data_IF_786690513349
#
_entry.id   IF_786690513349
#
_cell.length_a   1.000
_cell.length_b   1.000
_cell.length_c   1.000
_cell.angle_alpha   90.00
_cell.angle_beta   90.00
_cell.angle_gamma   90.00
#
_symmetry.space_group_name_H-M   'P 1'
#
loop_
_entity.id
_entity.type
_entity.pdbx_description
1 polymer ?
#
# COMPACT_ATOMS: atom_id res chain seq x y z
N UNK A 1 13.68 23.62 32.32
CA UNK A 1 13.74 24.33 30.91
C UNK A 1 12.05 24.95 30.91
N UNK A 2 12.02 26.11 31.03
CA UNK A 2 10.43 26.55 31.14
C UNK A 2 10.19 26.44 29.24
N UNK A 3 9.00 25.16 28.93
CA UNK A 3 9.20 25.91 27.38
C UNK A 3 8.11 26.58 26.98
N UNK A 4 8.91 27.38 26.48
CA UNK A 4 8.65 28.13 25.11
C UNK A 4 7.09 28.01 24.77
N UNK A 5 6.14 28.20 25.28
CA UNK A 5 4.93 28.02 24.36
C UNK A 5 5.07 28.93 23.28
N UNK A 6 4.79 28.16 21.82
CA UNK A 6 4.59 29.09 20.61
C UNK A 6 3.29 29.87 20.72
N UNK A 7 3.69 31.41 19.96
CA UNK A 7 2.29 32.01 19.81
C UNK A 7 1.41 31.20 18.79
N UNK A 8 0.38 31.75 19.30
CA UNK A 8 -0.81 31.28 18.29
C UNK A 8 -0.83 31.70 16.96
N UNK A 9 -0.25 32.74 16.60
CA UNK A 9 -0.30 33.19 15.43
C UNK A 9 0.58 32.41 14.01
N UNK A 10 2.04 31.80 14.89
CA UNK A 10 2.75 31.33 14.43
C UNK A 10 2.26 29.64 14.49
N UNK A 11 1.36 29.05 15.21
CA UNK A 11 0.81 27.77 15.22
C UNK A 11 0.09 27.59 14.05
N UNK A 12 -0.63 28.94 14.05
CA UNK A 12 -2.00 29.07 12.89
C UNK A 12 -1.33 28.67 11.30
N UNK A 13 -0.01 29.52 11.21
CA UNK A 13 0.77 29.89 10.20
C UNK A 13 1.53 28.68 10.25
N UNK A 14 2.21 27.72 10.76
CA UNK A 14 2.31 26.43 10.28
C UNK A 14 1.33 25.45 9.95
N UNK A 15 -0.25 25.65 11.05
CA UNK A 15 -0.65 24.73 10.96
C UNK A 15 -1.62 24.74 9.37
N UNK A 16 -1.45 25.86 8.55
CA UNK A 16 -1.90 25.72 7.54
C UNK A 16 -1.12 24.82 5.97
N UNK A 17 -0.94 23.96 6.63
CA UNK A 17 -0.95 23.08 5.39
C UNK A 17 -2.00 22.97 4.27
N UNK A 18 -2.37 22.65 2.92
CA UNK A 18 -3.32 22.59 1.76
C UNK A 18 -4.30 21.34 2.69
N UNK A 19 -5.74 22.66 2.94
CA UNK A 19 -6.76 21.61 3.35
C UNK A 19 -7.68 21.58 1.67
N UNK A 20 -7.15 20.58 1.56
CA UNK A 20 -7.46 19.13 0.16
C UNK A 20 -8.97 18.79 1.23
N UNK A 21 -9.80 19.74 0.52
CA UNK A 21 -11.02 18.93 1.37
C UNK A 21 -11.23 18.32 -0.13
N UNK A 22 -10.70 16.59 0.64
CA UNK A 22 -10.94 16.07 -0.70
C UNK A 22 -11.96 15.10 -0.19
N UNK A 23 -12.95 14.57 -1.61
CA UNK A 23 -14.10 14.14 -1.23
C UNK A 23 -14.03 12.65 -0.86
N UNK A 24 -14.09 12.44 0.27
CA UNK A 24 -14.51 10.88 0.82
C UNK A 24 -15.31 10.18 0.39
N UNK A 25 -15.13 9.23 0.68
CA UNK A 25 -16.43 8.15 -0.12
C UNK A 25 -17.03 7.21 0.88
N UNK A 26 -18.03 6.71 1.16
CA UNK A 26 -18.46 6.08 2.08
C UNK A 26 -17.94 5.37 3.13
N UNK A 27 -18.32 5.12 3.98
CA UNK A 27 -17.83 5.04 5.26
C UNK A 27 -17.37 2.80 4.63
N UNK A 28 -16.17 2.61 4.86
CA UNK A 28 -15.94 0.64 5.35
C UNK A 28 -16.55 0.40 6.80
N UNK A 29 -16.07 -0.81 7.01
CA UNK A 29 -16.14 -1.65 8.30
C UNK A 29 -15.26 -1.35 8.91
N UNK A 30 -15.45 -0.88 9.96
CA UNK A 30 -14.30 0.01 10.78
C UNK A 30 -13.04 -0.91 11.09
N UNK A 31 -12.74 -1.95 11.19
CA UNK A 31 -11.89 -3.14 11.61
C UNK A 31 -10.87 -2.80 9.98
N UNK A 32 -11.71 -2.79 9.05
CA UNK A 32 -10.96 -2.96 8.06
C UNK A 32 -10.53 -1.27 7.71
N UNK A 33 -10.85 -0.40 8.07
CA UNK A 33 -10.14 0.85 8.11
C UNK A 33 -9.02 1.03 9.26
N UNK A 34 -9.18 1.10 10.35
CA UNK A 34 -8.16 0.42 11.50
C UNK A 34 -6.74 -0.20 10.92
N UNK A 35 -7.05 -1.41 10.30
CA UNK A 35 -5.95 -2.47 9.51
C UNK A 35 -5.22 -1.06 8.97
N UNK A 36 -6.34 -0.70 7.83
CA UNK A 36 -5.45 0.09 6.57
C UNK A 36 -4.96 1.74 7.18
N UNK A 37 -5.47 2.13 8.15
CA UNK A 37 -4.65 3.04 9.15
C UNK A 37 -3.25 2.40 9.62
N UNK A 38 -3.23 1.30 9.93
CA UNK A 38 -2.13 1.57 10.42
C UNK A 38 -1.06 0.99 9.55
N UNK A 39 -1.10 -0.14 8.68
CA UNK A 39 -0.23 -0.11 7.30
C UNK A 39 -0.19 1.32 6.84
N UNK A 40 -0.92 2.14 6.18
CA UNK A 40 -0.59 3.33 5.77
C UNK A 40 0.35 3.82 6.67
N UNK A 41 0.27 4.55 7.65
CA UNK A 41 1.46 4.68 8.77
C UNK A 41 2.86 4.27 9.17
N UNK A 42 2.44 2.85 8.79
CA UNK A 42 3.68 2.35 9.47
C UNK A 42 4.29 1.42 8.43
N UNK A 43 3.97 1.73 7.00
CA UNK A 43 4.46 1.01 5.53
C UNK A 43 4.02 -0.46 6.00
N UNK A 44 3.94 -1.04 4.24
CA UNK A 44 3.56 -2.43 4.68
C UNK A 44 4.75 -3.32 4.39
N UNK A 45 4.43 -4.28 5.39
CA UNK A 45 5.66 -5.14 5.92
C UNK A 45 6.14 -5.71 4.82
N UNK A 46 7.58 -5.88 5.14
CA UNK A 46 8.27 -6.38 3.88
C UNK A 46 8.01 -7.88 3.86
N UNK A 47 7.63 -8.74 4.59
CA UNK A 47 6.72 -10.69 4.71
C UNK A 47 5.87 -10.25 3.62
N UNK A 48 4.97 -9.17 3.62
CA UNK A 48 3.85 -9.23 3.12
C UNK A 48 4.21 -9.59 1.46
N UNK A 49 5.30 -8.59 0.77
CA UNK A 49 5.32 -8.54 -0.34
C UNK A 49 5.71 -9.71 -0.62
N UNK A 50 6.50 -10.93 0.22
CA UNK A 50 7.18 -12.13 -0.52
C UNK A 50 6.23 -13.46 -0.25
N UNK A 51 5.25 -13.02 0.60
CA UNK A 51 4.15 -13.99 0.49
C UNK A 51 2.62 -13.74 -0.34
N UNK A 52 2.79 -12.48 -1.26
CA UNK A 52 1.75 -12.63 -2.58
C UNK A 52 2.50 -12.58 -3.27
N UNK A 53 1.69 -13.92 -3.91
CA UNK A 53 2.06 -13.87 -5.81
C UNK A 53 1.66 -13.77 -6.86
N UNK A 54 2.42 -12.88 -7.32
CA UNK A 54 1.40 -11.76 -8.91
C UNK A 54 0.63 -13.28 -9.28
N UNK A 55 -0.65 -13.51 -10.07
CA UNK A 55 -1.61 -14.24 -11.14
C UNK A 55 -1.15 -14.36 -11.35
N UNK A 56 -0.83 -15.75 -12.07
CA UNK A 56 -0.79 -16.06 -13.86
C UNK A 56 -1.44 -15.28 -15.05
N UNK A 57 -1.05 -14.76 -15.74
CA UNK A 57 -1.77 -14.07 -16.48
C UNK A 57 -1.67 -12.16 -15.88
N UNK A 58 -0.92 -12.18 -15.11
CA UNK A 58 -0.82 -10.42 -14.72
C UNK A 58 0.63 -10.12 -15.26
N UNK A 59 0.96 -10.38 -15.89
CA UNK A 59 2.16 -9.85 -16.01
C UNK A 59 2.81 -8.34 -16.06
N UNK A 60 1.20 -7.59 -16.34
CA UNK A 60 1.90 -6.00 -16.36
C UNK A 60 1.73 -5.39 -14.84
N UNK A 61 1.43 -6.13 -14.11
CA UNK A 61 1.52 -5.87 -12.58
C UNK A 61 3.04 -6.27 -11.87
N UNK A 62 3.83 -6.47 -12.70
CA UNK A 62 5.26 -6.94 -12.05
C UNK A 62 6.26 -5.72 -12.81
N UNK A 63 6.38 -4.60 -11.81
CA UNK A 63 7.15 -3.87 -11.71
C UNK A 63 8.38 -4.16 -13.07
N UNK A 64 8.63 -3.23 -14.40
CA UNK A 64 9.16 -3.33 -15.47
C UNK A 64 10.61 -2.71 -14.78
N UNK A 65 11.70 -3.66 -14.75
CA UNK A 65 13.05 -3.52 -14.33
C UNK A 65 13.76 -2.29 -15.71
N UNK A 66 14.48 -1.52 -15.31
CA UNK A 66 15.39 -0.41 -16.34
C UNK A 66 16.10 -1.22 -16.83
N UNK A 67 15.93 -1.15 -18.51
CA UNK A 67 16.66 -2.21 -19.20
C UNK A 67 18.36 -1.43 -19.02
N UNK A 68 19.16 -2.58 -19.22
CA UNK A 68 21.03 -2.45 -18.92
C UNK A 68 21.72 -1.94 -19.98
N UNK A 69 21.08 -0.97 -21.11
CA UNK A 69 21.71 -0.78 -21.97
C UNK A 69 21.17 0.87 -21.33
N UNK A 70 20.77 0.80 -20.29
CA UNK A 70 20.74 3.00 -20.26
C UNK A 70 22.48 3.60 -19.35
N UNK A 71 22.72 2.89 -19.73
CA UNK A 71 24.30 3.07 -18.87
C UNK A 71 24.74 4.29 -18.57
N UNK A 72 24.12 5.66 -18.99
CA UNK A 72 24.21 6.98 -19.16
C UNK A 72 23.41 7.67 -18.32
N UNK A 73 22.48 6.94 -17.57
CA UNK A 73 21.70 7.97 -16.82
C UNK A 73 22.40 8.66 -15.41
N UNK A 74 22.11 9.56 -15.25
CA UNK A 74 22.46 10.34 -13.72
C UNK A 74 22.02 9.52 -12.57
N UNK A 75 23.04 9.77 -11.69
CA UNK A 75 22.84 8.98 -10.44
C UNK A 75 20.88 9.23 -9.71
N UNK A 76 21.04 10.71 -9.59
CA UNK A 76 20.18 11.10 -9.47
C UNK A 76 18.43 10.45 -10.42
N UNK A 77 18.88 9.95 -11.22
CA UNK A 77 17.76 9.32 -12.58
C UNK A 77 17.40 7.87 -12.30
N UNK A 78 18.50 7.53 -11.78
CA UNK A 78 18.76 5.85 -11.17
C UNK A 78 18.26 5.71 -9.91
N UNK A 79 18.11 6.36 -8.84
CA UNK A 79 17.48 6.55 -7.85
C UNK A 79 16.32 6.80 -7.94
N UNK A 80 15.79 7.68 -8.80
CA UNK A 80 14.37 7.88 -8.96
C UNK A 80 13.87 6.77 -9.44
N UNK A 81 14.45 6.16 -10.26
CA UNK A 81 13.94 5.01 -11.06
C UNK A 81 13.45 3.87 -9.82
N UNK A 82 15.23 3.28 -9.15
CA UNK A 82 14.52 2.48 -7.98
C UNK A 82 13.79 2.43 -6.78
N UNK A 83 13.13 3.88 -6.61
CA UNK A 83 12.24 4.51 -6.06
C UNK A 83 10.62 4.05 -6.77
N UNK A 84 10.42 4.56 -7.94
CA UNK A 84 9.68 4.21 -8.43
C UNK A 84 9.00 2.80 -8.89
N UNK A 85 10.31 1.49 -9.21
CA UNK A 85 10.21 0.11 -9.11
C UNK A 85 9.68 -0.36 -7.56
N UNK A 86 10.32 0.38 -6.58
CA UNK A 86 9.61 -0.06 -5.27
C UNK A 86 8.27 0.00 -4.99
N UNK A 87 7.73 1.49 -5.42
CA UNK A 87 6.29 2.07 -5.69
C UNK A 87 5.56 0.56 -6.29
N UNK A 88 6.11 0.44 -7.17
CA UNK A 88 5.50 -0.51 -8.40
C UNK A 88 5.15 -2.21 -7.90
N UNK A 89 6.36 -2.62 -7.11
CA UNK A 89 6.46 -3.38 -6.62
C UNK A 89 5.41 -3.64 -5.49
N UNK A 90 5.03 -2.98 -4.86
CA UNK A 90 4.22 -2.76 -3.24
C UNK A 90 2.72 -2.56 -4.15
N UNK A 91 2.83 -1.79 -4.92
CA UNK A 91 1.30 -1.93 -5.70
C UNK A 91 0.98 -3.21 -6.11
N UNK A 92 2.00 -3.61 -7.21
CA UNK A 92 2.05 -5.01 -7.85
C UNK A 92 1.61 -6.18 -7.00
N UNK A 93 2.09 -6.28 -5.89
CA UNK A 93 0.98 -7.17 -4.72
C UNK A 93 0.15 -7.04 -3.83
N UNK A 94 -0.28 -5.78 -4.05
CA UNK A 94 -1.76 -5.22 -2.92
C UNK A 94 -2.29 -5.48 -3.97
N UNK A 95 -2.40 -5.49 -5.23
CA UNK A 95 -3.11 -5.56 -6.20
C UNK A 95 -3.58 -6.86 -6.94
N UNK A 96 -2.49 -7.60 -6.49
CA UNK A 96 -2.61 -9.51 -7.00
C UNK A 96 -3.31 -9.69 -5.33
N UNK A 97 -2.59 -8.94 -3.97
CA UNK A 97 -3.77 -9.58 -3.19
C UNK A 97 -4.87 -9.14 -3.01
N UNK A 98 -5.69 -8.32 -4.01
CA UNK A 98 -6.91 -7.91 -3.95
C UNK A 98 -7.58 -9.12 -4.73
N UNK A 99 -6.90 -8.91 -6.15
CA UNK A 99 -7.46 -9.99 -7.20
C UNK A 99 -8.07 -11.73 -6.51
N UNK A 100 -7.23 -11.89 -5.40
CA UNK A 100 -6.76 -13.04 -5.23
C UNK A 100 -8.42 -13.31 -3.88
N UNK A 101 -8.18 -12.09 -3.19
CA UNK A 101 -9.90 -11.94 -2.46
C UNK A 101 -11.09 -11.88 -3.75
N UNK A 102 -10.65 -11.26 -4.50
CA UNK A 102 -12.07 -10.86 -5.66
C UNK A 102 -12.64 -11.99 -6.24
N UNK A 103 -11.37 -12.74 -6.68
CA UNK A 103 -11.59 -14.71 -7.29
C UNK A 103 -12.16 -15.01 -6.29
N UNK A 104 -11.84 -14.95 -4.73
CA UNK A 104 -12.96 -16.41 -3.91
C UNK A 104 -13.83 -15.80 -3.69
N UNK A 105 -14.47 -14.29 -3.76
CA UNK A 105 -16.03 -14.15 -3.25
C UNK A 105 -16.54 -14.18 -4.97
N UNK A 106 -15.82 -14.33 -5.82
CA UNK A 106 -17.06 -14.55 -7.30
C UNK A 106 -16.76 -16.04 -7.36
N UNK A 107 -16.13 -17.18 -6.80
CA UNK A 107 -16.02 -18.21 -7.27
C UNK A 107 -16.25 -19.48 -6.10
N UNK A 108 -16.48 -18.26 -5.04
CA UNK A 108 -17.47 -18.83 -4.01
C UNK A 108 -19.30 -18.89 -3.92
N UNK A 109 -19.74 -18.97 -4.76
CA UNK A 109 -20.98 -19.25 -5.15
C UNK A 109 -21.98 -20.03 -3.92
N UNK A 110 -21.01 -20.54 -3.03
CA UNK A 110 -21.38 -21.69 -1.72
C UNK A 110 -20.98 -21.62 -0.52
N UNK A 111 -21.85 -20.20 -0.06
CA UNK A 111 -22.19 -20.48 1.75
C UNK A 111 -21.15 -20.87 2.87
N UNK A 112 -19.89 -20.48 2.67
CA UNK A 112 -18.86 -20.60 3.62
C UNK A 112 -17.63 -19.58 3.81
N UNK A 113 -18.09 -18.36 3.95
CA UNK A 113 -17.26 -16.97 3.02
C UNK A 113 -16.63 -16.62 4.50
N UNK A 114 -16.46 -17.29 5.49
CA UNK A 114 -15.63 -15.94 6.54
C UNK A 114 -14.40 -17.18 7.27
N UNK A 115 -14.09 -18.47 6.79
CA UNK A 115 -12.85 -19.44 7.80
C UNK A 115 -11.90 -19.74 6.46
N UNK A 116 -12.17 -19.48 5.45
CA UNK A 116 -11.10 -19.65 4.02
C UNK A 116 -10.27 -18.76 4.43
N UNK A 117 -10.92 -17.45 4.54
CA UNK A 117 -9.83 -16.24 3.77
C UNK A 117 -9.27 -15.77 5.44
N UNK A 118 -10.12 -16.58 6.70
CA UNK A 118 -9.35 -16.14 8.04
C UNK A 118 -7.88 -17.41 7.91
N UNK A 119 -8.01 -18.29 7.57
CA UNK A 119 -6.46 -19.75 7.41
C UNK A 119 -5.83 -18.99 6.95
N UNK A 120 -6.24 -18.64 5.36
CA UNK A 120 -5.27 -17.89 4.64
C UNK A 120 -4.53 -16.50 4.77
N UNK A 121 -4.71 -16.04 5.44
CA UNK A 121 -4.38 -14.65 5.84
C UNK A 121 -3.48 -14.81 7.32
N UNK A 122 -3.82 -15.89 7.96
CA UNK A 122 -3.36 -16.22 9.14
C UNK A 122 -1.72 -16.73 8.98
N UNK A 123 -1.25 -17.31 7.72
CA UNK A 123 -0.60 -18.24 6.62
C UNK A 123 0.20 -17.13 6.42
N UNK A 124 -0.44 -16.28 5.93
CA UNK A 124 0.85 -15.09 5.11
C UNK A 124 1.07 -13.77 6.09
N UNK A 125 0.51 -14.21 7.13
CA UNK A 125 1.38 -12.95 8.30
C UNK A 125 2.08 -13.51 9.57
N UNK A 126 2.35 -14.82 9.31
CA UNK A 126 3.75 -15.57 10.19
C UNK A 126 5.18 -15.79 9.08
#
# INVERSE_FOLDING_TARGET
>A
MLEVQLDEDILVLLSDGPKTETPMGPAIHKDTANRWQDILSKGVKESLLKNCLIPSKCDHLIAPALNSGLKQLSETSIKRDSSLLFIQKQLGVAIAALGAIANMIISDQTGNKLYKIKRRLSHSLR
#
